data_IF_499535767800
#
_entry.id   IF_499535767800
#
_cell.length_a   1.000
_cell.length_b   1.000
_cell.length_c   1.000
_cell.angle_alpha   90.00
_cell.angle_beta   90.00
_cell.angle_gamma   90.00
#
_symmetry.space_group_name_H-M   'P 1'
#
loop_
_entity.id
_entity.type
_entity.pdbx_description
1 polymer ?
#
# COMPACT_ATOMS: atom_id res chain seq x y z
N UNK A 1 -1.45 -18.41 15.32
CA UNK A 1 -1.81 -17.41 16.12
C UNK A 1 -0.86 -16.75 16.81
N UNK A 2 -0.37 -15.44 16.61
CA UNK A 2 0.09 -14.29 17.76
C UNK A 2 -0.84 -13.31 18.03
N UNK A 3 -1.12 -12.98 19.28
CA UNK A 3 -1.44 -11.18 19.97
C UNK A 3 -0.48 -10.38 19.71
N UNK A 4 -0.68 -9.59 18.13
CA UNK A 4 -0.04 -8.19 18.71
C UNK A 4 -0.60 -7.11 18.32
N UNK A 5 0.10 -6.22 18.13
CA UNK A 5 -0.53 -4.80 17.28
C UNK A 5 0.11 -4.93 16.19
N UNK A 6 -1.17 -4.28 15.41
CA UNK A 6 -1.36 -3.97 13.98
C UNK A 6 0.36 -3.38 13.75
N UNK A 7 0.89 -2.46 14.12
CA UNK A 7 1.97 -2.15 13.68
C UNK A 7 3.30 -3.10 13.35
N UNK A 8 3.21 -3.84 14.84
CA UNK A 8 3.99 -4.51 15.03
C UNK A 8 4.03 -6.09 13.65
N UNK A 9 2.72 -6.31 13.74
CA UNK A 9 2.83 -7.46 12.68
C UNK A 9 2.99 -7.04 11.38
N UNK A 10 3.24 -5.44 10.91
CA UNK A 10 3.81 -5.41 9.61
C UNK A 10 5.33 -5.14 9.76
N UNK A 11 5.32 -4.82 10.77
CA UNK A 11 6.90 -4.97 10.99
C UNK A 11 7.86 -6.27 10.96
N UNK A 12 7.18 -6.93 11.61
CA UNK A 12 7.49 -8.29 11.15
C UNK A 12 7.24 -8.91 10.02
N UNK A 13 6.06 -8.72 9.34
CA UNK A 13 6.04 -8.65 7.79
C UNK A 13 7.13 -8.61 6.70
N UNK A 14 7.09 -7.14 6.72
CA UNK A 14 8.28 -6.36 5.99
C UNK A 14 9.73 -6.99 6.48
N UNK A 15 10.20 -7.34 7.87
CA UNK A 15 11.79 -8.13 8.38
C UNK A 15 11.40 -9.28 7.56
N UNK A 16 10.40 -10.32 7.39
CA UNK A 16 10.49 -11.34 6.69
C UNK A 16 10.45 -11.36 5.22
N UNK A 17 10.30 -10.10 4.81
CA UNK A 17 10.59 -9.67 3.15
C UNK A 17 12.23 -9.68 3.02
N UNK A 18 12.91 -9.47 3.89
CA UNK A 18 14.66 -8.97 4.16
C UNK A 18 14.60 -7.64 3.27
N UNK A 19 14.01 -6.77 3.68
CA UNK A 19 14.54 -5.42 3.06
C UNK A 19 16.10 -5.70 3.60
N UNK A 20 16.81 -4.79 2.12
CA UNK A 20 18.91 -4.36 2.76
C UNK A 20 18.48 -2.97 3.47
N UNK A 21 17.79 -2.33 2.93
CA UNK A 21 17.61 -0.86 3.56
C UNK A 21 16.27 -0.24 4.37
N UNK A 22 16.31 0.15 5.37
CA UNK A 22 15.06 0.87 5.48
C UNK A 22 15.67 2.35 6.19
N UNK A 23 14.52 3.05 5.73
CA UNK A 23 15.35 4.69 5.64
C UNK A 23 13.64 5.09 6.62
N UNK A 24 13.56 6.12 7.73
CA UNK A 24 12.36 6.62 8.23
C UNK A 24 12.73 7.74 8.85
N UNK A 25 11.64 8.76 9.04
CA UNK A 25 11.50 9.47 9.76
C UNK A 25 10.03 9.49 10.84
N UNK A 26 10.47 9.12 12.09
CA UNK A 26 8.86 8.51 12.76
C UNK A 26 8.16 9.70 13.23
N UNK A 27 6.33 9.16 12.58
CA UNK A 27 5.37 10.27 12.35
C UNK A 27 4.28 9.14 13.12
N UNK A 28 3.77 10.14 13.92
CA UNK A 28 2.39 8.96 14.83
C UNK A 28 0.95 9.06 13.24
N UNK A 29 0.82 7.84 13.23
CA UNK A 29 0.88 6.77 13.85
C UNK A 29 1.69 5.53 13.73
N UNK A 30 2.44 5.66 12.23
CA UNK A 30 3.52 4.83 11.91
C UNK A 30 4.67 4.10 13.00
N UNK A 31 5.04 5.32 13.61
CA UNK A 31 6.24 5.04 14.84
C UNK A 31 6.68 3.99 15.27
N UNK A 32 5.25 3.25 15.95
CA UNK A 32 5.76 1.81 16.46
C UNK A 32 5.99 0.77 15.09
N UNK A 33 5.74 1.10 13.80
CA UNK A 33 6.04 0.27 12.53
C UNK A 33 8.09 0.39 12.30
N UNK A 34 8.17 1.75 12.43
CA UNK A 34 9.99 2.15 12.43
C UNK A 34 10.51 1.89 13.74
N UNK A 35 9.97 2.14 15.19
CA UNK A 35 10.83 1.68 15.95
C UNK A 35 10.80 0.01 16.40
N UNK A 36 9.66 -0.93 15.77
CA UNK A 36 10.09 -2.67 15.73
C UNK A 36 11.11 -2.85 14.86
N UNK A 37 11.17 -2.32 13.41
CA UNK A 37 11.89 -2.43 12.71
C UNK A 37 13.77 -2.06 12.98
N UNK A 38 13.96 -1.11 13.60
CA UNK A 38 14.63 -0.44 14.43
C UNK A 38 15.58 -1.36 15.64
N UNK A 39 14.42 -2.04 16.65
CA UNK A 39 14.85 -3.07 17.28
C UNK A 39 15.38 -4.27 16.77
N UNK A 40 14.83 -4.69 15.38
CA UNK A 40 15.20 -6.27 14.56
C UNK A 40 16.75 -6.47 14.36
N UNK A 41 16.56 -4.69 13.84
CA UNK A 41 17.93 -4.56 12.92
C UNK A 41 18.86 -4.72 13.90
N UNK A 42 18.86 -3.73 14.92
CA UNK A 42 20.03 -3.53 16.17
C UNK A 42 20.50 -5.24 17.12
N UNK A 43 19.64 -5.59 16.61
CA UNK A 43 19.39 -7.04 17.59
C UNK A 43 20.27 -8.15 17.03
N UNK A 44 20.06 -8.17 15.74
CA UNK A 44 20.78 -8.78 14.36
C UNK A 44 19.84 -9.90 14.22
N UNK A 45 18.79 -9.80 14.42
CA UNK A 45 17.33 -10.72 13.82
C UNK A 45 17.07 -10.29 12.10
N UNK A 46 16.91 -9.21 11.50
CA UNK A 46 17.04 -8.49 10.42
C UNK A 46 18.28 -7.93 9.63
N UNK A 47 19.53 -9.09 9.74
CA UNK A 47 20.74 -8.92 8.89
C UNK A 47 20.54 -9.65 7.76
N UNK A 48 21.79 -9.30 6.31
CA UNK A 48 22.19 -7.87 7.10
C UNK A 48 20.57 -7.14 6.28
N UNK A 49 21.08 -5.71 6.84
CA UNK A 49 19.88 -4.82 6.59
C UNK A 49 20.82 -3.28 7.08
N UNK A 50 20.59 -2.35 6.90
CA UNK A 50 20.92 -1.18 6.98
C UNK A 50 19.59 -0.41 7.36
N UNK A 51 19.61 0.39 8.84
CA UNK A 51 18.35 1.58 9.08
C UNK A 51 19.46 2.63 9.42
N UNK A 52 18.86 3.35 8.23
CA UNK A 52 18.98 5.00 8.37
C UNK A 52 18.29 5.67 8.69
N UNK A 53 18.94 6.51 10.12
CA UNK A 53 17.51 7.39 11.03
C UNK A 53 18.45 8.28 10.04
N UNK A 54 17.19 9.49 9.67
CA UNK A 54 17.13 10.66 8.76
C UNK A 54 16.13 11.96 9.26
N UNK A 55 17.05 13.43 9.39
CA UNK A 55 16.08 14.09 10.13
C UNK A 55 15.07 14.99 9.43
N UNK A 56 14.38 14.45 7.93
CA UNK A 56 13.17 14.62 7.83
C UNK A 56 12.48 13.20 6.77
N UNK A 57 11.17 13.49 6.92
CA UNK A 57 10.89 12.37 5.90
C UNK A 57 11.13 12.84 4.00
N UNK A 58 11.20 13.68 3.48
CA UNK A 58 12.16 14.22 2.39
C UNK A 58 13.47 13.55 2.39
N UNK A 59 14.57 13.43 3.35
CA UNK A 59 15.75 13.24 3.34
C UNK A 59 15.45 11.28 3.26
N UNK A 60 14.24 10.64 4.27
CA UNK A 60 13.88 9.32 3.84
C UNK A 60 13.47 8.91 2.68
N UNK A 61 12.86 9.54 1.86
CA UNK A 61 12.64 9.33 0.30
C UNK A 61 13.53 9.16 -0.30
N UNK A 62 14.45 9.89 -0.33
CA UNK A 62 16.07 10.44 -0.98
C UNK A 62 16.82 9.49 -0.97
N UNK A 63 17.01 8.86 0.62
CA UNK A 63 17.94 7.60 0.77
C UNK A 63 17.41 6.27 0.33
N UNK A 64 15.75 6.24 0.02
CA UNK A 64 15.03 4.72 -0.28
C UNK A 64 15.29 5.14 -2.17
N UNK A 65 15.30 6.28 -2.83
CA UNK A 65 15.20 6.52 -4.16
C UNK A 65 16.70 5.56 -4.08
N UNK A 66 17.91 6.26 -3.60
CA UNK A 66 19.38 6.14 -3.80
C UNK A 66 19.34 4.74 -3.51
N UNK A 67 19.05 4.14 -2.32
CA UNK A 67 19.56 2.73 -1.77
C UNK A 67 19.29 1.77 -2.94
N UNK A 68 17.75 1.97 -3.69
CA UNK A 68 17.14 1.36 -4.70
C UNK A 68 17.86 1.20 -5.97
N UNK A 69 18.30 2.18 -6.78
CA UNK A 69 18.91 2.68 -7.32
C UNK A 69 20.34 2.09 -7.62
N UNK A 70 20.78 1.77 -5.94
CA UNK A 70 22.13 1.23 -5.94
C UNK A 70 21.69 -0.40 -6.12
N UNK A 71 20.59 -1.01 -5.97
CA UNK A 71 20.58 -2.38 -5.94
C UNK A 71 19.80 -2.87 -5.04
N UNK A 72 19.29 -2.30 -3.41
CA UNK A 72 18.79 -2.80 -2.19
C UNK A 72 17.40 -3.04 -2.83
N UNK A 73 17.01 -4.00 -1.68
CA UNK A 73 15.78 -3.83 -1.83
C UNK A 73 14.78 -2.91 -0.18
N UNK A 74 14.14 -2.42 -0.60
CA UNK A 74 13.87 -1.08 0.34
C UNK A 74 12.84 -0.63 0.59
N UNK A 75 12.69 -0.10 2.02
CA UNK A 75 11.74 -0.12 2.75
C UNK A 75 11.27 1.40 3.61
N UNK A 76 10.65 2.20 3.16
CA UNK A 76 10.01 3.62 3.90
C UNK A 76 8.91 3.41 4.53
N UNK A 77 8.49 4.04 5.61
CA UNK A 77 7.15 4.50 6.12
C UNK A 77 6.90 5.85 6.68
N UNK A 78 5.69 6.16 6.33
CA UNK A 78 5.48 7.55 6.69
C UNK A 78 3.50 7.75 7.24
N UNK A 79 2.95 9.06 7.13
CA UNK A 79 2.01 9.04 7.64
C UNK A 79 1.66 11.05 7.15
N UNK A 80 0.62 11.75 7.06
CA UNK A 80 -0.15 12.75 6.97
C UNK A 80 0.78 13.44 6.18
N UNK A 81 1.29 14.82 7.50
CA UNK A 81 2.36 16.08 6.30
C UNK A 81 3.51 15.39 6.61
N UNK A 82 3.64 14.49 6.69
CA UNK A 82 5.33 13.63 6.34
C UNK A 82 5.09 13.07 4.70
N UNK A 83 4.03 12.46 4.30
CA UNK A 83 3.73 12.40 3.17
C UNK A 83 3.92 13.00 1.98
N UNK A 84 3.49 14.37 2.77
CA UNK A 84 3.37 15.70 1.27
C UNK A 84 4.76 16.30 1.51
N UNK A 85 5.20 16.31 2.89
CA UNK A 85 6.39 16.69 2.68
C UNK A 85 8.20 15.65 1.59
N UNK A 86 7.75 14.64 1.51
CA UNK A 86 8.52 13.86 0.50
C UNK A 86 7.82 14.02 -0.96
N UNK A 87 6.77 14.73 -1.18
CA UNK A 87 5.86 14.32 -2.13
C UNK A 87 7.02 14.65 -3.59
N UNK A 88 7.79 15.67 -3.66
CA UNK A 88 8.62 15.52 -4.88
C UNK A 88 9.40 14.53 -5.17
N UNK A 89 10.10 13.81 -3.73
CA UNK A 89 10.66 12.63 -4.37
C UNK A 89 9.47 11.27 -4.31
N UNK A 90 8.75 11.24 -3.88
CA UNK A 90 7.33 10.57 -4.11
C UNK A 90 7.40 10.37 -5.58
N UNK A 91 6.89 11.33 -6.36
CA UNK A 91 6.92 11.52 -8.11
C UNK A 91 8.71 11.17 -8.56
N UNK A 92 9.24 11.54 -7.98
CA UNK A 92 10.72 11.15 -8.77
C UNK A 92 10.88 9.36 -8.54
N UNK A 93 10.41 8.73 -7.48
CA UNK A 93 10.59 7.33 -7.44
C UNK A 93 9.75 6.79 -8.44
N UNK A 94 8.66 6.95 -8.37
CA UNK A 94 7.64 6.50 -9.29
C UNK A 94 8.72 6.96 -10.81
N UNK A 95 8.74 8.07 -11.11
CA UNK A 95 9.44 8.26 -12.75
C UNK A 95 10.78 7.39 -12.78
N UNK A 96 11.36 6.82 -12.17
CA UNK A 96 12.69 6.34 -12.12
C UNK A 96 12.32 4.81 -12.24
N UNK A 97 11.09 4.49 -11.96
CA UNK A 97 10.41 3.17 -11.82
C UNK A 97 11.49 2.03 -10.78
N UNK A 98 11.39 2.60 -9.61
CA UNK A 98 12.47 2.40 -8.05
C UNK A 98 11.58 1.16 -7.57
N UNK A 99 11.53 -0.01 -7.38
CA UNK A 99 10.69 -1.04 -6.33
C UNK A 99 10.57 -0.85 -5.18
N UNK A 100 10.34 0.65 -4.67
CA UNK A 100 10.03 1.00 -2.86
C UNK A 100 8.96 0.66 -2.64
N UNK A 101 8.95 -0.39 -1.43
CA UNK A 101 7.75 -0.70 -0.96
C UNK A 101 7.30 0.95 0.58
N UNK A 102 6.20 1.44 0.88
CA UNK A 102 5.99 2.45 1.75
C UNK A 102 4.35 2.28 2.50
N UNK A 103 4.73 1.92 3.44
CA UNK A 103 3.80 2.15 4.46
C UNK A 103 3.16 3.17 4.73
N UNK A 104 1.64 3.32 4.55
CA UNK A 104 1.47 5.16 4.93
C UNK A 104 0.52 4.87 5.92
N UNK A 105 1.19 5.09 7.24
CA UNK A 105 -0.12 4.82 8.33
C UNK A 105 -1.38 5.91 8.04
N UNK A 106 -2.27 5.77 7.52
CA UNK A 106 -3.32 7.21 7.12
C UNK A 106 -3.45 8.22 8.08
N UNK A 107 -3.47 9.02 8.10
CA UNK A 107 -4.41 10.30 9.28
C UNK A 107 -4.18 11.61 8.85
N UNK A 108 -4.91 12.44 9.19
CA UNK A 108 -5.78 13.68 8.72
C UNK A 108 -4.90 14.57 8.38
N UNK A 109 -4.40 15.58 7.51
CA UNK A 109 -3.92 16.23 7.01
C UNK A 109 -4.11 17.61 8.38
N UNK A 110 -2.73 18.16 8.08
CA UNK A 110 -3.08 19.47 9.40
C UNK A 110 -3.39 21.21 8.37
N UNK A 111 -4.25 22.01 8.73
CA UNK A 111 -4.78 22.57 10.22
C UNK A 111 -5.98 22.43 9.51
N UNK A 112 -6.85 22.01 10.78
CA UNK A 112 -6.66 21.72 12.19
C UNK A 112 -5.69 20.46 11.85
N UNK A 113 -4.93 20.57 13.16
CA UNK A 113 -4.39 19.20 13.99
C UNK A 113 -5.58 17.78 13.92
N UNK A 114 -5.46 16.96 13.37
CA UNK A 114 -6.37 15.62 13.91
C UNK A 114 -5.62 14.34 13.77
N UNK A 115 -4.97 13.57 14.31
CA UNK A 115 -4.29 12.50 14.49
C UNK A 115 -4.81 11.38 13.91
N UNK A 116 -6.36 11.05 14.18
CA UNK A 116 -7.03 9.98 13.40
C UNK A 116 -6.98 9.43 12.25
N UNK A 117 -7.21 8.32 11.76
CA UNK A 117 -7.31 7.78 10.26
C UNK A 117 -8.06 8.75 9.50
N UNK A 118 -7.37 9.07 8.26
CA UNK A 118 -8.30 9.69 6.93
C UNK A 118 -7.33 9.50 6.27
N UNK A 119 -7.78 9.11 5.06
CA UNK A 119 -7.12 9.10 2.99
C UNK A 119 -6.57 9.84 2.74
N UNK A 120 -7.14 11.05 2.91
CA UNK A 120 -6.08 12.30 2.54
C UNK A 120 -4.89 12.25 1.82
N UNK A 121 -4.33 12.18 2.93
CA UNK A 121 -2.81 12.07 2.72
C UNK A 121 -2.24 11.14 1.29
N UNK A 122 -2.71 9.16 1.83
CA UNK A 122 -2.29 8.87 0.45
C UNK A 122 -3.19 9.73 -0.51
N UNK A 123 -4.43 9.74 -0.45
CA UNK A 123 -5.27 10.36 -1.76
C UNK A 123 -4.53 11.50 -2.64
N UNK A 124 -4.02 12.49 -2.07
CA UNK A 124 -3.32 13.55 -2.24
C UNK A 124 -2.08 12.98 -3.34
N UNK A 125 -1.36 12.32 -3.26
CA UNK A 125 -0.56 11.28 -4.26
C UNK A 125 -1.30 9.94 -5.05
N UNK A 126 -2.43 10.19 -5.04
CA UNK A 126 -2.94 9.29 -6.22
C UNK A 126 -2.51 9.29 -7.43
N UNK A 127 -1.98 10.79 -8.28
CA UNK A 127 -1.63 10.87 -9.32
C UNK A 127 0.05 10.69 -9.37
N UNK A 128 1.50 10.25 -8.77
CA UNK A 128 2.38 10.38 -8.11
C UNK A 128 2.95 9.25 -9.00
N UNK A 129 2.32 8.28 -9.37
CA UNK A 129 2.52 7.06 -10.32
C UNK A 129 2.92 5.91 -9.43
N UNK A 130 2.43 5.33 -8.24
CA UNK A 130 2.57 4.27 -7.15
C UNK A 130 1.72 4.17 -6.77
N UNK A 131 1.74 2.36 -6.87
CA UNK A 131 0.31 1.27 -7.00
C UNK A 131 0.28 1.63 -5.15
N UNK A 132 -0.86 1.64 -4.90
CA UNK A 132 -1.92 2.24 -3.54
C UNK A 132 -3.10 1.04 -3.72
N UNK A 133 -2.17 0.15 -2.05
CA UNK A 133 -3.04 -1.05 -1.92
C UNK A 133 -3.88 -0.40 -0.50
N UNK A 134 -4.99 -0.33 0.07
CA UNK A 134 -5.65 -0.46 1.15
C UNK A 134 -6.01 -1.49 1.72
N UNK A 135 -5.50 -1.31 3.31
CA UNK A 135 -6.08 -2.81 4.11
C UNK A 135 -7.25 -2.62 4.81
N UNK A 136 -8.10 -3.77 4.83
CA UNK A 136 -9.35 -3.40 5.62
C UNK A 136 -8.71 -3.92 6.67
N UNK A 137 -8.11 -5.07 6.85
CA UNK A 137 -7.89 -5.40 8.52
C UNK A 137 -6.05 -5.60 8.74
N UNK A 138 -5.63 -5.83 10.36
CA UNK A 138 -4.42 -6.19 10.33
C UNK A 138 -4.17 -7.06 9.65
N UNK A 139 -4.55 -8.19 9.50
CA UNK A 139 -4.14 -9.53 8.66
C UNK A 139 -3.75 -8.91 7.46
N UNK A 140 -4.83 -8.32 6.70
CA UNK A 140 -4.47 -8.11 5.58
C UNK A 140 -3.30 -7.04 5.58
N UNK A 141 -3.37 -6.29 6.53
CA UNK A 141 -2.15 -5.19 6.33
C UNK A 141 -0.80 -5.97 6.34
N UNK A 142 -0.54 -6.80 7.11
CA UNK A 142 0.32 -7.81 7.52
C UNK A 142 0.47 -8.56 6.12
N UNK A 143 -0.48 -8.94 5.30
CA UNK A 143 -0.45 -10.10 3.84
C UNK A 143 0.18 -9.12 3.04
N UNK A 144 -0.36 -7.87 2.82
CA UNK A 144 -0.37 -6.66 1.74
C UNK A 144 1.10 -6.45 1.72
N UNK A 145 2.09 -6.36 2.52
CA UNK A 145 3.23 -5.70 2.84
C UNK A 145 4.22 -6.72 2.05
N UNK A 146 3.68 -8.18 1.84
CA UNK A 146 4.32 -8.90 1.09
C UNK A 146 4.25 -9.25 0.04
N UNK A 147 3.03 -9.06 -0.12
CA UNK A 147 2.41 -8.86 -1.94
C UNK A 147 2.97 -7.37 -2.69
N UNK A 148 3.06 -6.16 -1.25
CA UNK A 148 3.51 -5.53 -1.95
C UNK A 148 5.07 -5.21 -2.34
N UNK A 149 5.99 -5.77 -1.90
CA UNK A 149 7.44 -6.09 -2.75
C UNK A 149 7.36 -7.42 -3.56
N UNK A 150 7.23 -8.22 -4.10
CA UNK A 150 6.68 -8.92 -5.01
C UNK A 150 5.97 -8.29 -6.24
N UNK A 151 4.92 -7.06 -5.98
CA UNK A 151 4.30 -6.65 -7.09
C UNK A 151 5.31 -5.37 -7.53
N UNK A 152 6.00 -4.53 -6.14
CA UNK A 152 7.00 -3.66 -6.88
C UNK A 152 8.10 -4.35 -7.66
N UNK A 153 8.91 -5.51 -7.22
CA UNK A 153 9.40 -5.75 -8.02
C UNK A 153 9.96 -6.15 -9.28
N UNK A 154 8.05 -7.22 -9.46
CA UNK A 154 7.82 -7.57 -10.79
C UNK A 154 7.80 -6.38 -11.60
N UNK A 155 7.17 -5.27 -11.47
CA UNK A 155 6.79 -4.56 -12.15
C UNK A 155 7.89 -3.16 -12.17
N UNK A 156 9.02 -3.19 -11.19
CA UNK A 156 9.80 -1.76 -11.19
C UNK A 156 9.18 -0.90 -10.67
N UNK A 157 8.24 -1.11 -10.62
CA UNK A 157 7.30 0.64 -9.30
C UNK A 157 7.31 0.35 -8.22
N UNK A 158 7.38 1.40 -8.04
CA UNK A 158 6.83 1.97 -6.20
C UNK A 158 5.56 1.33 -5.60
N UNK A 159 5.32 0.96 -4.74
CA UNK A 159 3.93 0.41 -4.16
C UNK A 159 3.70 1.06 -2.95
N UNK A 160 2.56 1.76 -2.46
CA UNK A 160 2.38 1.70 -0.64
C UNK A 160 1.34 0.79 -0.50
N UNK A 161 1.11 0.84 0.54
CA UNK A 161 0.47 -0.09 1.42
C UNK A 161 -0.50 1.01 2.04
N UNK A 162 -1.30 1.25 1.99
CA UNK A 162 -2.64 2.68 3.09
C UNK A 162 -3.01 1.66 4.12
N UNK A 163 -2.60 1.61 5.56
CA UNK A 163 -3.67 1.60 7.00
C UNK A 163 -3.88 2.11 7.76
N UNK A 164 -5.23 2.13 7.67
CA UNK A 164 -5.82 2.92 8.73
C UNK A 164 -5.20 3.29 10.30
N UNK A 165 -4.90 4.54 10.61
CA UNK A 165 -3.92 4.94 11.89
C UNK A 165 -4.78 5.01 12.45
N UNK A 166 -4.41 4.31 13.70
CA UNK A 166 -4.56 4.19 15.25
C UNK A 166 -5.67 3.05 14.87
N UNK A 167 -6.93 3.03 14.24
CA UNK A 167 -8.03 1.84 13.93
C UNK A 167 -7.13 0.44 13.88
N UNK A 168 -6.04 0.27 12.72
CA UNK A 168 -5.24 -0.75 12.72
C UNK A 168 -3.97 -1.11 13.27
N UNK A 169 -3.23 0.70 13.07
CA UNK A 169 -1.74 0.45 13.41
C UNK A 169 -1.79 0.29 14.86
N UNK A 170 -2.81 0.74 15.70
CA UNK A 170 -2.31 0.09 17.31
C UNK A 170 -3.44 -0.88 18.19
N UNK A 171 -4.00 -1.60 17.48
CA UNK A 171 -5.04 -2.62 17.66
C UNK A 171 -4.45 -3.86 17.90
N UNK A 172 -4.91 -4.35 18.78
CA UNK A 172 -3.96 -5.30 19.39
C UNK A 172 -5.32 -6.71 18.85
N UNK A 173 -4.65 -7.68 17.83
CA UNK A 173 -5.29 -8.95 17.17
C UNK A 173 -4.88 -9.82 17.48
N UNK A 174 -5.77 -11.30 17.53
CA UNK A 174 -4.59 -12.66 16.84
C UNK A 174 -4.86 -12.41 15.33
N UNK A 175 -3.09 -12.75 14.89
CA UNK A 175 -2.37 -12.24 14.00
C UNK A 175 -2.15 -13.78 13.31
N UNK A 176 -2.44 -14.24 12.57
CA UNK A 176 -1.25 -15.39 11.63
C UNK A 176 -0.07 -14.80 10.81
N UNK A 177 0.83 -15.33 11.83
CA UNK A 177 2.23 -14.61 11.39
C UNK A 177 2.71 -15.18 10.48
N UNK A 178 3.28 -15.25 9.05
CA UNK A 178 4.03 -16.53 8.52
C UNK A 178 5.11 -16.32 8.74
N UNK A 179 5.79 -17.79 8.58
CA UNK A 179 7.09 -18.31 8.63
C UNK A 179 7.93 -18.32 7.99
N UNK A 180 9.83 -17.92 7.46
CA UNK A 180 10.22 -17.22 6.77
C UNK A 180 10.10 -18.34 5.41
N UNK A 181 9.99 -19.61 5.35
CA UNK A 181 10.07 -20.34 4.55
C UNK A 181 8.67 -20.22 4.03
N UNK A 182 7.82 -19.65 4.38
CA UNK A 182 6.48 -19.39 3.66
C UNK A 182 6.99 -18.19 2.50
N UNK A 183 7.36 -16.70 3.29
CA UNK A 183 7.66 -15.81 2.39
C UNK A 183 8.71 -15.67 1.70
N UNK A 184 9.69 -17.11 1.96
CA UNK A 184 11.19 -17.16 1.19
C UNK A 184 10.11 -18.02 -0.54
N UNK A 185 9.45 -18.45 -0.51
CA UNK A 185 8.34 -19.77 -1.56
C UNK A 185 7.62 -18.73 -2.14
N UNK A 186 7.14 -17.42 -1.62
CA UNK A 186 6.02 -16.39 -2.41
C UNK A 186 7.29 -15.33 -3.10
N UNK A 187 8.06 -14.96 -2.21
CA UNK A 187 8.72 -13.60 -2.31
C UNK A 187 10.68 -14.37 -2.79
N UNK A 188 10.35 -14.67 -4.42
CA UNK A 188 11.80 -14.81 -5.07
C UNK A 188 12.79 -13.78 -4.04
N UNK A 189 14.31 -13.92 -4.03
CA UNK A 189 15.67 -13.29 -4.43
C UNK A 189 15.42 -11.95 -4.61
N UNK A 190 15.75 -11.00 -4.84
CA UNK A 190 15.47 -9.18 -5.32
C UNK A 190 16.56 -9.26 -6.44
N UNK A 191 16.29 -9.46 -7.60
CA UNK A 191 17.15 -9.06 -8.95
C UNK A 191 16.73 -7.89 -9.89
N UNK A 192 17.73 -7.07 -9.33
CA UNK A 192 16.80 -5.19 -9.65
C UNK A 192 17.26 -5.14 -11.20
N UNK A 193 16.08 -4.65 -12.17
CA UNK A 193 16.43 -4.33 -13.41
C UNK A 193 17.47 -3.56 -14.03
N UNK A 194 17.55 -2.65 -13.12
CA UNK A 194 18.94 -1.49 -13.63
C UNK A 194 19.04 -1.03 -11.94
N UNK A 195 20.71 -1.25 -12.17
CA UNK A 195 21.54 -0.84 -11.02
C UNK A 195 22.41 0.45 -11.25
N UNK A 196 22.69 1.23 -10.67
CA UNK A 196 23.94 2.10 -10.82
C UNK A 196 25.47 1.81 -10.18
N UNK A 197 25.58 0.91 -11.02
CA UNK A 197 27.33 0.25 -10.61
C UNK A 197 28.52 1.06 -11.41
N UNK A 198 29.43 1.41 -10.89
CA UNK A 198 30.46 2.10 -11.04
C UNK A 198 31.36 1.50 -12.60
N UNK A 199 31.15 0.04 -12.42
CA UNK A 199 32.46 -0.57 -13.66
C UNK A 199 31.03 -0.91 -15.02
N UNK A 200 30.12 -0.37 -14.50
CA UNK A 200 29.15 -0.11 -15.96
C UNK A 200 28.30 0.63 -15.88
N UNK A 201 28.73 2.06 -15.91
CA UNK A 201 28.16 3.27 -15.18
C UNK A 201 26.67 3.55 -16.21
N UNK A 202 25.63 3.63 -15.85
CA UNK A 202 24.49 4.19 -16.17
C UNK A 202 23.46 4.87 -15.87
N UNK A 203 22.77 6.00 -16.70
CA UNK A 203 21.78 6.82 -16.12
C UNK A 203 20.40 6.24 -15.88
N UNK A 204 19.90 6.15 -14.85
CA UNK A 204 18.60 6.60 -13.81
C UNK A 204 17.88 7.42 -14.03
N UNK A 205 16.63 7.64 -14.73
CA UNK A 205 15.90 8.92 -15.34
C UNK A 205 17.18 10.04 -15.97
N UNK A 206 17.29 9.47 -17.36
CA UNK A 206 18.12 10.80 -17.61
C UNK A 206 16.85 11.77 -17.85
N UNK A 207 17.40 13.20 -18.15
CA UNK A 207 16.68 14.23 -18.99
C UNK A 207 16.02 14.10 -20.20
N UNK A 208 14.88 14.05 -20.31
CA UNK A 208 14.04 13.93 -21.66
C UNK A 208 13.82 15.33 -22.59
N UNK A 209 13.80 15.34 -23.75
CA UNK A 209 13.27 16.55 -24.01
C UNK A 209 11.53 16.30 -24.69
N UNK A 210 10.85 17.41 -24.71
CA UNK A 210 9.20 17.28 -25.23
C UNK A 210 9.26 16.01 -26.34
N UNK A 211 10.13 15.53 -27.32
CA UNK A 211 9.59 14.69 -28.63
C UNK A 211 9.48 13.22 -27.37
N UNK A 212 10.31 13.41 -26.66
CA UNK A 212 10.00 11.56 -25.81
C UNK A 212 9.30 11.95 -24.68
N UNK A 213 9.15 13.14 -23.78
CA UNK A 213 8.33 12.90 -22.44
C UNK A 213 7.00 12.14 -22.06
N UNK A 214 6.02 12.41 -23.73
CA UNK A 214 5.14 11.37 -23.44
C UNK A 214 5.28 10.02 -23.55
N UNK A 215 6.23 9.42 -24.34
CA UNK A 215 6.37 7.96 -24.50
C UNK A 215 7.10 7.46 -22.82
N UNK A 216 7.99 8.00 -22.26
CA UNK A 216 8.54 7.98 -20.97
C UNK A 216 7.15 8.07 -19.78
N UNK A 217 6.11 8.84 -19.73
CA UNK A 217 4.91 9.01 -18.83
C UNK A 217 4.11 7.93 -19.23
N UNK A 218 3.48 7.76 -20.49
CA UNK A 218 3.20 6.50 -21.36
C UNK A 218 3.08 4.89 -20.62
N UNK A 219 4.22 4.63 -20.14
CA UNK A 219 5.27 3.47 -20.38
C UNK A 219 4.70 3.36 -18.56
N UNK A 220 5.04 4.51 -17.61
CA UNK A 220 4.75 4.25 -16.32
C UNK A 220 3.04 4.32 -16.41
N UNK A 221 2.12 4.54 -16.84
CA UNK A 221 1.04 4.41 -17.03
C UNK A 221 1.02 3.03 -17.61
N UNK A 222 1.27 2.46 -18.85
CA UNK A 222 1.44 1.18 -18.90
C UNK A 222 1.55 -0.28 -17.84
N UNK A 223 2.77 0.33 -17.23
CA UNK A 223 3.31 -0.45 -16.40
C UNK A 223 1.96 -0.49 -14.94
N UNK A 224 1.36 0.58 -14.25
CA UNK A 224 -0.18 0.66 -13.89
C UNK A 224 -1.10 -0.39 -14.42
N UNK A 225 -1.49 0.11 -15.58
CA UNK A 225 -2.29 -1.01 -16.63
C UNK A 225 -2.25 -2.41 -16.11
N UNK A 226 -0.88 -2.72 -16.77
CA UNK A 226 -0.63 -4.62 -16.30
C UNK A 226 -0.72 -4.69 -14.53
N UNK A 227 -0.45 -3.73 -13.65
CA UNK A 227 -1.07 -4.23 -12.28
C UNK A 227 -1.81 -4.85 -11.93
N UNK A 228 -3.48 -4.06 -12.91
CA UNK A 228 -4.69 -4.74 -13.10
C UNK A 228 -4.46 -6.30 -13.21
N UNK A 229 -3.76 -6.90 -13.78
CA UNK A 229 -3.71 -7.99 -14.13
C UNK A 229 -2.70 -8.94 -13.31
N UNK A 230 -1.85 -8.15 -12.69
CA UNK A 230 -0.76 -8.94 -12.00
C UNK A 230 -1.04 -8.91 -10.08
N UNK A 231 -2.01 -8.17 -9.61
CA UNK A 231 -2.59 -7.68 -8.58
C UNK A 231 -3.56 -9.16 -8.04
N UNK A 232 -4.62 -9.56 -8.68
CA UNK A 232 -5.27 -10.51 -8.82
C UNK A 232 -4.29 -12.06 -8.44
N UNK A 233 -3.36 -12.00 -9.79
CA UNK A 233 -2.51 -13.17 -9.83
C UNK A 233 -1.97 -13.40 -8.47
N UNK A 234 -1.09 -12.24 -8.30
CA UNK A 234 -0.26 -12.76 -7.01
C UNK A 234 -0.73 -12.87 -5.72
N UNK A 235 -2.35 -12.14 -5.70
CA UNK A 235 -3.40 -12.63 -4.60
C UNK A 235 -3.61 -14.12 -4.41
N UNK A 236 -3.59 -15.12 -5.68
CA UNK A 236 -4.03 -16.51 -5.68
C UNK A 236 -2.90 -16.99 -5.46
N UNK A 237 -1.78 -16.62 -6.12
CA UNK A 237 -0.32 -17.22 -5.27
C UNK A 237 -0.20 -16.52 -3.83
N UNK A 238 -0.84 -15.96 -3.54
CA UNK A 238 -0.55 -15.87 -1.85
C UNK A 238 -1.18 -16.68 -1.27
N UNK A 239 -2.52 -16.73 -1.54
CA UNK A 239 -3.60 -18.13 -1.24
C UNK A 239 -2.59 -19.45 -0.88
N UNK A 240 -2.27 -19.99 -2.42
CA UNK A 240 -1.83 -20.78 -2.36
C UNK A 240 -0.78 -21.52 -1.52
N UNK A 241 0.35 -20.21 -1.10
CA UNK A 241 1.39 -20.50 -0.26
C UNK A 241 0.71 -20.27 1.15
N UNK A 242 -0.23 -19.64 1.52
CA UNK A 242 -0.37 -18.90 3.36
C UNK A 242 -1.49 -19.76 3.63
N UNK A 243 -2.44 -20.15 2.55
CA UNK A 243 -3.82 -20.70 2.61
C UNK A 243 -4.70 -20.13 2.69
N UNK A 244 -4.94 -18.61 2.81
CA UNK A 244 -5.90 -17.57 3.11
C UNK A 244 -6.27 -16.70 2.44
N UNK A 245 -7.16 -16.17 1.29
CA UNK A 245 -7.52 -14.94 0.92
C UNK A 245 -6.91 -13.81 1.35
N UNK A 246 -6.27 -12.83 1.04
CA UNK A 246 -5.46 -11.46 0.86
C UNK A 246 -5.70 -10.75 0.22
N UNK A 247 -5.35 -9.61 -0.41
CA UNK A 247 -5.47 -8.60 -1.31
C UNK A 247 -6.56 -8.52 -2.27
N UNK A 248 -6.05 -8.70 -3.82
CA UNK A 248 -6.67 -8.33 -5.15
C UNK A 248 -7.07 -7.29 -5.11
N UNK A 249 -7.88 -7.22 -6.27
CA UNK A 249 -8.21 -5.43 -6.52
C UNK A 249 -9.36 -4.95 -5.69
N UNK A 250 -10.55 -6.04 -5.56
CA UNK A 250 -11.61 -5.44 -5.21
C UNK A 250 -12.42 -6.85 -4.12
N UNK A 251 -12.93 -6.41 -3.18
CA UNK A 251 -13.85 -8.07 -2.41
C UNK A 251 -15.23 -7.62 -2.26
N UNK A 252 -16.39 -8.10 -2.60
CA UNK A 252 -17.47 -8.12 -2.38
C UNK A 252 -17.98 -8.91 -1.02
N UNK A 253 -18.99 -8.39 -0.56
CA UNK A 253 -19.77 -8.58 0.58
C UNK A 253 -20.93 -8.60 0.40
N UNK A 254 -21.77 -9.68 0.13
CA UNK A 254 -23.12 -10.46 -0.46
C UNK A 254 -23.78 -9.12 -1.29
N UNK A 255 -22.93 -9.22 -2.35
CA UNK A 255 -23.22 -8.48 -2.99
C UNK A 255 -24.17 -8.49 -4.19
N UNK A 256 -24.16 -9.91 -4.45
CA UNK A 256 -24.55 -10.98 -5.72
C UNK A 256 -25.89 -10.55 -6.21
N UNK A 257 -26.75 -10.77 -5.16
CA UNK A 257 -28.08 -9.97 -5.29
C UNK A 257 -28.76 -8.77 -4.64
N UNK A 258 -28.04 -7.48 -4.38
CA UNK A 258 -27.93 -6.60 -3.72
C UNK A 258 -28.56 -5.73 -4.50
N UNK A 259 -29.86 -4.83 -4.33
CA UNK A 259 -30.35 -3.40 -5.08
C UNK A 259 -29.73 -2.15 -4.15
N UNK A 260 -28.76 -2.42 -3.27
CA UNK A 260 -27.76 -1.45 -2.54
C UNK A 260 -26.71 -1.63 -2.57
N UNK A 261 -25.50 -1.40 -2.94
CA UNK A 261 -24.22 -1.24 -2.62
C UNK A 261 -23.87 -0.43 -2.32
N UNK A 262 -23.02 -0.72 -1.04
CA UNK A 262 -22.02 0.21 -0.34
C UNK A 262 -20.68 -0.19 -0.75
N UNK A 263 -19.93 0.81 -1.05
CA UNK A 263 -18.71 0.97 -1.70
C UNK A 263 -17.76 1.48 -0.77
N UNK A 264 -16.34 1.34 -0.18
CA UNK A 264 -15.64 1.68 0.64
C UNK A 264 -14.11 1.33 0.42
N UNK A 265 -13.28 2.05 1.55
CA UNK A 265 -12.00 1.41 1.69
C UNK A 265 -11.64 1.02 2.75
N UNK A 266 -10.23 0.33 3.07
CA UNK A 266 -9.66 0.47 4.39
C UNK A 266 -10.80 -0.38 5.30
N UNK A 267 -10.35 0.07 6.48
CA UNK A 267 -10.80 -0.52 7.92
C UNK A 267 -12.52 -0.45 8.40
N UNK A 268 -13.11 0.72 7.79
CA UNK A 268 -14.33 0.69 8.02
C UNK A 268 -15.78 -0.28 7.27
N UNK A 269 -14.34 -1.13 6.19
CA UNK A 269 -15.26 -2.26 5.44
C UNK A 269 -16.22 -3.10 6.43
N UNK A 270 -15.01 -3.45 7.75
CA UNK A 270 -15.89 -4.35 8.87
C UNK A 270 -17.11 -3.90 8.92
N UNK A 271 -17.18 -2.62 10.17
CA UNK A 271 -18.54 -1.99 10.08
C UNK A 271 -19.60 -2.31 9.37
N UNK A 272 -19.00 -2.27 8.09
CA UNK A 272 -20.44 -2.21 7.04
C UNK A 272 -21.00 -3.62 6.84
N UNK A 273 -19.85 -4.41 6.80
CA UNK A 273 -20.39 -5.86 6.95
C UNK A 273 -21.30 -6.39 7.84
N UNK A 274 -20.73 -5.86 9.28
CA UNK A 274 -21.47 -5.97 10.45
C UNK A 274 -23.07 -5.51 10.24
N UNK A 275 -23.12 -4.53 9.68
CA UNK A 275 -25.00 -3.69 9.62
C UNK A 275 -25.17 -4.11 8.13
N UNK A 276 -24.16 -4.78 7.18
CA UNK A 276 -25.16 -5.19 6.21
C UNK A 276 -26.10 -6.64 6.55
N UNK A 277 -24.93 -7.36 8.06
CA UNK A 277 -25.81 -8.66 8.12
C UNK A 277 -27.14 -8.30 8.80
N UNK A 278 -27.25 -7.39 9.49
CA UNK A 278 -28.11 -6.68 10.50
C UNK A 278 -29.43 -6.35 9.92
N UNK A 279 -29.13 -5.30 8.45
CA UNK A 279 -30.12 -5.08 7.44
C UNK A 279 -30.65 -6.20 6.54
N UNK A 280 -30.02 -7.37 6.62
CA UNK A 280 -29.83 -8.50 5.62
C UNK A 280 -30.83 -9.41 6.23
N UNK A 281 -30.95 -9.04 7.72
CA UNK A 281 -31.81 -9.56 8.33
C UNK A 281 -33.36 -9.17 8.74
N UNK A 282 -33.52 -7.86 8.40
CA UNK A 282 -34.84 -7.05 8.30
C UNK A 282 -35.06 -7.13 7.21
N UNK A 283 -34.67 -7.74 6.06
CA UNK A 283 -34.82 -8.53 4.90
C UNK A 283 -34.54 -6.79 3.63
N UNK A 284 -33.58 -6.99 3.79
CA UNK A 284 -33.26 -5.76 2.88
C UNK A 284 -31.95 -6.28 2.34
N UNK A 285 -32.31 -5.90 0.72
CA UNK A 285 -31.37 -6.60 -0.06
C UNK A 285 -30.05 -5.66 -0.66
N UNK A 286 -29.05 -5.53 0.75
CA UNK A 286 -27.71 -4.26 0.31
C UNK A 286 -26.65 -5.61 0.64
N UNK A 287 -25.73 -4.86 0.14
CA UNK A 287 -23.99 -5.43 0.23
C UNK A 287 -23.21 -4.63 0.25
N UNK A 288 -22.25 -5.09 -0.19
CA UNK A 288 -21.17 -4.03 -0.19
C UNK A 288 -19.68 -4.34 -1.49
N UNK A 289 -18.98 -3.28 -1.38
CA UNK A 289 -17.73 -3.36 -2.72
C UNK A 289 -16.36 -2.66 -1.80
N UNK A 290 -15.69 -3.76 -1.46
CA UNK A 290 -14.51 -2.81 -0.78
C UNK A 290 -13.62 -2.72 -1.81
N UNK A 291 -12.80 -1.42 -1.81
CA UNK A 291 -12.18 -1.14 -2.86
C UNK A 291 -10.35 -1.40 -2.33
N UNK A 292 -9.59 -2.46 -2.76
CA UNK A 292 -8.33 -3.20 -1.75
C UNK A 292 -7.28 -1.84 -2.60
N UNK A 293 -7.69 -2.18 -4.04
CA UNK A 293 -6.55 -1.81 -4.96
C UNK A 293 -7.29 0.09 -5.75
N UNK A 294 -6.68 1.25 -5.26
CA UNK A 294 -6.81 2.56 -5.71
C UNK A 294 -6.15 3.14 -6.79
N UNK A 295 -4.92 2.40 -6.85
CA UNK A 295 -3.84 2.63 -8.14
C UNK A 295 -3.36 1.52 -8.62
N UNK A 296 -3.28 1.02 -9.93
CA UNK A 296 -4.62 1.32 -10.99
C UNK A 296 -5.95 1.28 -10.11
N UNK A 297 -6.72 2.38 -10.79
CA UNK A 297 -8.38 1.98 -10.31
C UNK A 297 -8.74 0.47 -11.44
N UNK A 298 -10.16 -0.14 -10.34
CA UNK A 298 -10.27 -1.26 -10.71
C UNK A 298 -11.64 -1.17 -11.82
N UNK A 299 -11.63 -0.06 -12.46
CA UNK A 299 -12.62 0.80 -13.04
C UNK A 299 -13.58 -0.71 -13.96
N UNK A 300 -13.22 -1.71 -14.34
CA UNK A 300 -13.98 -2.54 -15.26
C UNK A 300 -14.53 -3.61 -14.19
N UNK A 301 -13.87 -4.00 -13.20
CA UNK A 301 -14.36 -5.50 -12.35
C UNK A 301 -15.48 -4.30 -11.30
N UNK A 302 -14.59 -3.41 -10.78
CA UNK A 302 -15.70 -2.50 -9.89
C UNK A 302 -17.40 -2.22 -10.71
N UNK A 303 -17.33 -1.97 -12.27
CA UNK A 303 -18.28 -1.70 -13.14
C UNK A 303 -19.42 -3.35 -13.17
N UNK A 304 -18.70 -5.01 -13.15
CA UNK A 304 -19.06 -5.58 -12.99
C UNK A 304 -20.06 -6.11 -12.00
N UNK A 305 -19.53 -5.41 -10.73
CA UNK A 305 -20.24 -5.79 -9.60
C UNK A 305 -21.06 -4.72 -9.15
N UNK A 306 -21.18 -3.69 -9.66
CA UNK A 306 -21.88 -2.34 -9.83
C UNK A 306 -22.99 -2.34 -10.46
N UNK A 307 -23.41 -2.67 -11.59
CA UNK A 307 -23.93 -2.79 -12.60
C UNK A 307 -25.04 -3.25 -12.85
N UNK A 308 -25.36 -4.24 -11.85
CA UNK A 308 -26.71 -4.24 -11.02
C UNK A 308 -27.57 -3.92 -10.37
N UNK A 309 -27.39 -3.06 -9.23
CA UNK A 309 -27.28 -2.06 -8.35
C UNK A 309 -28.23 -1.44 -8.75
N UNK A 310 -29.53 -0.56 -8.07
CA UNK A 310 -30.53 0.05 -8.15
C UNK A 310 -29.94 1.48 -7.62
N UNK A 311 -28.91 1.28 -6.46
CA UNK A 311 -28.61 2.65 -5.80
C UNK A 311 -26.91 1.83 -5.23
N UNK A 312 -26.27 3.18 -5.42
CA UNK A 312 -24.52 3.00 -5.02
C UNK A 312 -24.86 4.01 -3.64
N UNK A 313 -24.33 3.36 -2.59
CA UNK A 313 -23.53 4.32 -1.36
C UNK A 313 -22.44 4.50 -1.28
N UNK A 314 -21.40 5.67 -1.62
CA UNK A 314 -19.74 5.45 -1.49
C UNK A 314 -19.55 6.16 0.15
N UNK A 315 -18.91 5.47 0.71
CA UNK A 315 -18.54 5.13 2.24
C UNK A 315 -16.80 6.01 1.80
N UNK A 316 -16.15 7.24 2.52
CA UNK A 316 -15.19 7.48 2.30
C UNK A 316 -13.99 8.15 3.43
N UNK A 317 -13.40 8.35 3.85
CA UNK A 317 -12.94 8.97 4.97
C UNK A 317 -11.59 10.14 4.50
N UNK A 318 -12.16 10.69 2.83
CA UNK A 318 -11.30 11.36 2.21
C UNK A 318 -12.51 12.83 1.78
N UNK A 319 -11.76 13.91 1.85
CA UNK A 319 -12.81 14.94 1.20
C UNK A 319 -11.49 16.33 0.37
N UNK A 320 -12.09 15.93 -1.18
CA UNK A 320 -11.19 17.07 -1.61
C UNK A 320 -11.74 18.29 -1.50
N UNK A 321 -11.27 19.51 -0.73
CA UNK A 321 -12.33 20.63 -0.78
C UNK A 321 -12.17 21.34 -2.15
N UNK A 322 -13.50 21.69 -2.28
CA UNK A 322 -13.91 22.30 -3.70
C UNK A 322 -14.64 21.18 -4.59
N UNK A 323 -14.08 19.81 -4.59
CA UNK A 323 -15.03 18.70 -5.32
C UNK A 323 -15.90 18.33 -4.60
N UNK A 324 -15.38 17.31 -3.02
CA UNK A 324 -16.23 16.34 -2.15
C UNK A 324 -15.20 15.23 -2.36
N UNK A 325 -16.25 14.61 -2.47
CA UNK A 325 -15.63 13.39 -2.34
C UNK A 325 -14.76 12.42 -3.59
N UNK A 326 -13.35 11.67 -3.28
CA UNK A 326 -12.40 11.60 -3.93
C UNK A 326 -12.33 9.85 -4.71
N UNK A 327 -13.26 9.14 -3.55
CA UNK A 327 -13.69 7.82 -4.49
C UNK A 327 -14.71 7.13 -5.49
N UNK A 328 -15.39 8.74 -4.85
CA UNK A 328 -16.82 8.69 -5.91
C UNK A 328 -16.83 9.85 -7.00
N UNK A 329 -15.52 10.44 -7.43
CA UNK A 329 -15.11 10.69 -8.37
C UNK A 329 -14.33 9.85 -9.23
N UNK A 330 -13.78 8.55 -9.14
CA UNK A 330 -13.09 7.56 -10.12
C UNK A 330 -14.05 6.73 -10.39
#
# INVERSE_FOLDING_TARGET
LKQTEGSHAIAECVALCRPEVICAYPITPQTHIVEALGELVKDGSLAPCEFVNVESEFAAMSVAIGASAAGARTYTATASQGLLFMAEAVYNAAGLGLPIVMTIGNRAIGAPINIWNDHTDSMSMRDAGWIQLYAETNQEAADLHIQAFRLAEELSMPVMVCVDGFILTHAYERLDIPTQEQVDAYLPPFEPRQVLDTREPVSIGAMVGPEAFMEVRYLAHHKQMRALELIPRLSQEFKQVFGRDSGGLIRTYRAEDARTIVVALGSVNGTIKDVIDELRDAGHAIGAASICSFRPFPSEELHEVLSHAKRLVVIEKSLAVGIGGIVSHN
#
